data_IF_014015163428
#
_entry.id   IF_014015163428
#
_cell.length_a   1.000
_cell.length_b   1.000
_cell.length_c   1.000
_cell.angle_alpha   90.00
_cell.angle_beta   90.00
_cell.angle_gamma   90.00
#
_symmetry.space_group_name_H-M   'P 1'
#
loop_
_entity.id
_entity.type
_entity.pdbx_description
1 polymer ?
#
# COMPACT_ATOMS: atom_id res chain seq x y z
N UNK A 1 -0.50 1.51 -15.01
CA UNK A 1 -0.51 0.53 -15.31
C UNK A 1 -2.17 -0.50 -14.86
N UNK A 2 -2.12 -1.06 -14.58
CA UNK A 2 -3.38 -1.84 -14.09
C UNK A 2 -3.44 -2.00 -12.63
N UNK A 3 -2.24 -2.67 -12.71
CA UNK A 3 -2.01 -3.74 -11.08
C UNK A 3 -1.37 -1.95 -10.18
N UNK A 4 -0.75 -0.82 -10.89
CA UNK A 4 -0.81 0.36 -9.98
C UNK A 4 -2.43 0.93 -9.56
N UNK A 5 -3.56 0.84 -10.70
CA UNK A 5 -4.70 1.24 -10.38
C UNK A 5 -5.23 0.33 -9.18
N UNK A 6 -5.38 -0.82 -9.01
CA UNK A 6 -5.74 -1.89 -8.53
C UNK A 6 -5.22 -2.08 -7.09
N UNK A 7 -3.85 -1.59 -6.96
CA UNK A 7 -3.38 -1.60 -5.63
C UNK A 7 -3.65 -0.31 -4.84
N UNK A 8 -3.84 0.76 -5.89
CA UNK A 8 -4.36 1.99 -5.30
C UNK A 8 -5.73 2.21 -4.49
N UNK A 9 -7.03 1.21 -5.36
CA UNK A 9 -8.31 1.26 -4.77
C UNK A 9 -8.00 0.80 -3.92
N UNK A 10 -7.47 -0.43 -3.72
CA UNK A 10 -7.49 -1.02 -1.95
C UNK A 10 -6.89 -0.24 -1.07
N UNK A 11 -6.12 0.69 -1.57
CA UNK A 11 -5.24 1.40 -0.20
C UNK A 11 -6.34 2.49 0.12
N UNK A 12 -7.06 3.21 -0.74
CA UNK A 12 -8.27 3.99 -0.56
C UNK A 12 -9.54 3.18 0.17
N UNK A 13 -9.50 1.99 0.58
CA UNK A 13 -10.54 1.53 1.31
C UNK A 13 -10.28 1.94 2.70
N UNK A 14 -11.45 1.73 3.48
CA UNK A 14 -11.23 2.69 4.94
C UNK A 14 -10.55 1.50 6.11
N UNK A 15 -10.80 0.09 5.64
CA UNK A 15 -9.89 -1.00 6.20
C UNK A 15 -8.79 -1.47 5.94
N UNK A 16 -8.36 -0.77 4.96
CA UNK A 16 -6.88 -0.11 4.69
C UNK A 16 -5.98 0.57 4.61
N UNK A 17 -6.47 1.46 5.60
CA UNK A 17 -5.59 2.59 5.86
C UNK A 17 -3.66 2.29 6.23
N UNK A 18 -3.78 0.99 6.82
CA UNK A 18 -2.26 0.87 7.36
C UNK A 18 -2.63 -0.57 7.09
N UNK A 19 -1.98 -0.59 5.76
CA UNK A 19 -2.00 -2.26 5.50
C UNK A 19 -0.11 -2.85 5.10
N UNK A 20 0.30 -3.86 5.47
CA UNK A 20 1.19 -4.44 5.06
C UNK A 20 1.29 -5.41 3.54
N UNK A 21 1.99 -5.09 2.78
CA UNK A 21 2.51 -6.02 1.68
C UNK A 21 2.06 -7.29 1.33
N UNK A 22 2.05 -8.11 2.90
CA UNK A 22 1.01 -9.36 2.57
C UNK A 22 -0.11 -9.33 2.80
N UNK A 23 -0.82 -8.49 3.52
CA UNK A 23 -2.00 -8.49 4.04
C UNK A 23 -2.30 -7.51 2.93
N UNK A 24 -2.06 -6.71 1.88
CA UNK A 24 -2.67 -6.31 0.63
C UNK A 24 -2.74 -7.38 -0.56
N UNK A 25 -1.56 -8.41 -0.37
CA UNK A 25 -1.51 -8.97 -1.53
C UNK A 25 -2.76 -9.83 -1.19
N UNK A 26 -2.91 -10.61 -0.42
CA UNK A 26 -3.87 -11.48 0.33
C UNK A 26 -5.34 -10.40 -0.29
N UNK A 27 -5.82 -9.69 0.24
CA UNK A 27 -6.80 -8.43 -0.24
C UNK A 27 -6.98 -8.72 -1.46
N UNK A 28 -6.07 -8.57 -2.73
CA UNK A 28 -5.83 -8.85 -4.11
C UNK A 28 -6.46 -10.28 -4.70
N UNK A 29 -5.81 -11.39 -3.75
CA UNK A 29 -5.98 -12.52 -3.97
C UNK A 29 -7.43 -12.99 -3.57
N UNK A 30 -8.28 -12.53 -2.58
CA UNK A 30 -9.39 -12.09 -2.75
C UNK A 30 -10.93 -11.40 -3.30
N UNK A 31 -10.05 -10.44 -3.83
CA UNK A 31 -11.22 -10.08 -5.08
C UNK A 31 -10.35 -10.58 -6.55
N UNK A 32 -9.96 -11.57 -6.48
CA UNK A 32 -10.03 -12.52 -7.76
C UNK A 32 -8.52 -11.77 -8.69
N UNK A 33 -7.62 -10.68 -7.84
CA UNK A 33 -6.68 -10.42 -9.32
C UNK A 33 -5.09 -11.18 -9.03
N UNK A 34 -5.15 -11.38 -10.19
CA UNK A 34 -3.85 -12.00 -10.67
C UNK A 34 -2.47 -11.02 -10.65
N UNK A 35 -2.45 -10.22 -9.40
CA UNK A 35 -1.23 -9.41 -9.09
C UNK A 35 -0.19 -10.88 -8.06
N UNK A 36 0.77 -10.55 -8.19
CA UNK A 36 1.61 -11.25 -7.53
C UNK A 36 2.36 -10.36 -6.60
N UNK A 37 2.85 -10.91 -5.33
CA UNK A 37 3.11 -10.07 -4.27
C UNK A 37 4.46 -9.77 -4.81
N UNK A 38 5.40 -9.82 -5.79
CA UNK A 38 6.49 -8.82 -6.32
C UNK A 38 6.44 -7.73 -6.87
N UNK A 39 4.92 -8.04 -7.47
CA UNK A 39 4.75 -6.87 -8.26
C UNK A 39 3.73 -5.33 -7.04
N UNK A 40 3.41 -5.78 -5.76
CA UNK A 40 2.72 -5.23 -4.65
C UNK A 40 4.25 -4.78 -4.38
N UNK A 41 4.80 -5.56 -3.72
CA UNK A 41 6.56 -4.49 -3.50
C UNK A 41 6.95 -2.96 -4.16
N UNK A 42 7.41 -3.44 -5.93
CA UNK A 42 7.50 -3.05 -6.99
C UNK A 42 6.32 -1.82 -7.12
N UNK A 43 5.26 -2.04 -6.63
CA UNK A 43 4.02 -0.85 -7.16
C UNK A 43 4.16 0.29 -5.61
N UNK A 44 4.45 -0.60 -4.49
CA UNK A 44 4.47 -0.14 -3.07
C UNK A 44 5.62 0.81 -3.07
N UNK A 45 7.11 0.52 -2.96
CA UNK A 45 8.78 1.21 -3.63
C UNK A 45 7.92 2.14 -4.37
N UNK A 46 7.40 1.93 -5.62
CA UNK A 46 7.33 2.75 -6.68
C UNK A 46 6.16 4.31 -5.86
N UNK A 47 5.19 3.95 -5.19
CA UNK A 47 4.21 4.73 -4.53
C UNK A 47 5.02 5.64 -3.33
N UNK A 48 5.78 5.23 -2.62
CA UNK A 48 6.76 5.18 -1.70
C UNK A 48 7.78 6.44 -2.19
N UNK A 49 8.26 6.29 -3.35
CA UNK A 49 9.30 6.99 -4.19
C UNK A 49 8.78 7.84 -4.52
N UNK A 50 7.77 7.92 -4.77
CA UNK A 50 6.37 9.09 -5.35
C UNK A 50 5.90 9.98 -4.41
N UNK A 51 6.15 9.81 -3.44
CA UNK A 51 4.90 10.23 -2.06
C UNK A 51 4.01 10.27 -2.16
N UNK A 52 3.64 9.30 -2.64
CA UNK A 52 1.72 8.52 -2.71
C UNK A 52 1.60 7.97 -1.43
N UNK A 53 2.57 7.20 -0.75
CA UNK A 53 2.37 6.40 0.36
C UNK A 53 3.44 6.78 1.59
N UNK A 54 2.79 6.77 2.73
CA UNK A 54 4.44 6.68 3.80
C UNK A 54 4.16 5.42 4.10
N UNK A 55 6.02 4.72 4.02
CA UNK A 55 6.08 3.69 4.61
C UNK A 55 6.35 3.99 6.33
N UNK A 56 6.02 2.78 7.33
CA UNK A 56 5.99 2.78 8.53
C UNK A 56 7.03 1.61 8.65
N UNK A 57 7.95 2.00 9.44
CA UNK A 57 8.81 0.63 10.10
C UNK A 57 8.39 0.18 11.54
N UNK A 58 7.82 -0.88 11.56
CA UNK A 58 7.40 -1.81 13.03
C UNK A 58 8.98 -2.57 13.42
N UNK A 59 9.01 -2.51 14.98
CA UNK A 59 9.71 -3.74 15.26
C UNK A 59 9.78 -5.06 15.11
N UNK A 60 10.55 -5.85 15.06
CA UNK A 60 10.29 -7.32 14.08
C UNK A 60 10.29 -7.40 12.60
N UNK A 61 10.48 -5.72 11.85
CA UNK A 61 11.19 -5.70 10.18
C UNK A 61 9.40 -5.99 9.84
N UNK A 62 8.40 -5.59 10.17
CA UNK A 62 7.22 -5.65 9.17
C UNK A 62 7.25 -3.94 8.70
N UNK A 63 6.76 -3.88 7.77
CA UNK A 63 6.33 -2.58 7.02
C UNK A 63 4.70 -2.55 6.77
N UNK A 64 4.00 -1.51 7.47
CA UNK A 64 2.82 -0.87 6.84
C UNK A 64 2.90 -0.19 5.81
N UNK A 65 1.96 0.04 5.26
CA UNK A 65 2.31 1.36 4.01
C UNK A 65 0.66 2.10 4.26
N UNK A 66 0.58 3.59 4.05
CA UNK A 66 -0.91 4.11 4.11
C UNK A 66 -1.28 4.96 3.29
N UNK A 67 -1.85 5.53 2.52
CA UNK A 67 -1.85 6.82 1.83
C UNK A 67 -0.91 7.87 2.42
N UNK A 68 -0.45 8.88 1.66
CA UNK A 68 0.32 9.95 2.30
C UNK A 68 -0.82 11.27 2.26
N UNK A 69 -1.36 11.38 3.42
CA UNK A 69 -2.19 12.71 3.81
C UNK A 69 -1.18 13.86 3.54
N UNK A 70 -1.92 14.40 2.88
CA UNK A 70 -1.37 16.28 3.04
C UNK A 70 -1.39 17.22 4.51
N UNK A 71 -2.32 16.24 5.21
CA UNK A 71 -2.38 17.23 6.55
C UNK A 71 -1.34 17.08 7.36
N UNK A 72 -0.48 17.87 7.36
CA UNK A 72 0.19 18.26 8.27
C UNK A 72 -0.12 20.01 8.28
N UNK A 73 -1.56 20.27 9.13
CA UNK A 73 -1.71 21.33 9.68
C UNK A 73 -0.98 21.25 10.98
N UNK A 74 0.25 22.09 10.57
CA UNK A 74 1.02 22.32 11.87
C UNK A 74 -0.04 22.91 12.85
N UNK A 75 0.19 22.41 14.07
CA UNK A 75 -0.38 22.64 15.52
C UNK A 75 0.95 23.53 15.94
#
# INVERSE_FOLDING_TARGET
TLPRLKILEVLQQPDCQHISAEDLYKKLIDLGEEIGLATVYRVLNQFDDAGIVTRHHFEGGKSVFELSTQHHHDH
#
